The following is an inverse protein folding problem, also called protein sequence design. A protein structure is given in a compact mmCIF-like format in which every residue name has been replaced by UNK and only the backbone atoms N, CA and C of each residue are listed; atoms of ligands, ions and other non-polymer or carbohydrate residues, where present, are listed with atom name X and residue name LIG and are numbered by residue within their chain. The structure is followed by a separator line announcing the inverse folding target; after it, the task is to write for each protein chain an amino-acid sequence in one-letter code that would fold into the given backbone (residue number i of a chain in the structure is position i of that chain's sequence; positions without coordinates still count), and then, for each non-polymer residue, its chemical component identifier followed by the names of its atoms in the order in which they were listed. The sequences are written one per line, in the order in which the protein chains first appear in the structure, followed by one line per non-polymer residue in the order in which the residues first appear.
data_IF_774914248668
#
_entry.id   IF_774914248668
#
_cell.length_a   1.000
_cell.length_b   1.000
_cell.length_c   1.000
_cell.angle_alpha   90.00
_cell.angle_beta   90.00
_cell.angle_gamma   90.00
#
_symmetry.space_group_name_H-M   'P 1'
#
loop_
_entity.id
_entity.type
_entity.pdbx_description
1 polymer ?
#
# COMPACT_ATOMS: atom_id res chain seq x y z
N UNK A 1 -3.16 3.11 -16.31
CA UNK A 1 -4.16 3.18 -15.64
C UNK A 1 -4.15 1.66 -14.63
N UNK A 2 -4.68 2.19 -13.63
CA UNK A 2 -4.42 1.51 -12.31
C UNK A 2 -5.11 -0.25 -12.34
N UNK A 3 -5.93 -0.81 -12.80
CA UNK A 3 -6.12 -1.58 -13.66
C UNK A 3 -5.57 -2.49 -14.12
N UNK A 4 -4.13 -2.27 -15.28
CA UNK A 4 -3.15 -2.52 -15.72
C UNK A 4 -1.96 -2.56 -14.93
N UNK A 5 -1.89 -2.25 -13.80
CA UNK A 5 -0.45 -2.34 -12.85
C UNK A 5 -0.98 -3.75 -11.68
N UNK A 6 -0.07 -4.77 -11.92
CA UNK A 6 -0.18 -5.31 -10.86
C UNK A 6 1.14 -6.08 -10.55
N UNK A 7 1.55 -5.58 -9.07
CA UNK A 7 2.81 -5.74 -8.41
C UNK A 7 2.68 -6.41 -6.95
N UNK A 8 3.34 -7.10 -5.98
CA UNK A 8 2.62 -7.98 -4.83
C UNK A 8 3.03 -6.53 -4.07
N UNK A 9 3.61 -5.35 -4.34
CA UNK A 9 4.02 -4.52 -3.41
C UNK A 9 3.03 -3.30 -3.57
N UNK A 10 1.65 -3.10 -4.39
CA UNK A 10 0.75 -2.26 -4.60
C UNK A 10 -0.77 -2.90 -4.48
N UNK A 11 -1.39 -2.54 -3.55
CA UNK A 11 -3.42 -2.86 -3.53
C UNK A 11 -3.70 -3.17 -4.58
N UNK A 12 -4.44 -4.06 -5.23
CA UNK A 12 -4.64 -4.91 -6.07
C UNK A 12 -5.81 -3.76 -6.32
N UNK A 13 -6.34 -3.35 -7.20
CA UNK A 13 -7.43 -2.27 -7.39
C UNK A 13 -8.56 -3.29 -8.06
N UNK A 14 -9.21 -3.60 -7.84
CA UNK A 14 -10.31 -4.47 -8.43
C UNK A 14 -11.52 -3.51 -9.49
N UNK A 15 -12.55 -2.55 -8.80
CA UNK A 15 -13.07 -1.57 -9.31
C UNK A 15 -13.30 -0.14 -8.83
N UNK A 16 -14.53 0.44 -10.05
CA UNK A 16 -14.90 1.64 -9.19
C UNK A 16 -16.43 1.70 -9.90
N UNK A 17 -17.07 2.05 -9.08
CA UNK A 17 -18.29 2.97 -9.63
C UNK A 17 -18.46 4.27 -9.07
N UNK A 18 -19.82 5.11 -9.68
CA UNK A 18 -19.38 6.73 -9.96
C UNK A 18 -20.92 7.10 -9.09
N UNK A 19 -21.66 6.23 -9.68
CA UNK A 19 -23.08 6.49 -9.30
C UNK A 19 -23.73 5.98 -8.30
N UNK A 20 -24.59 5.98 -7.08
CA UNK A 20 -24.54 7.75 -6.66
C UNK A 20 -23.28 8.47 -5.74
N UNK A 21 -22.20 7.78 -5.90
CA UNK A 21 -21.19 8.29 -5.18
C UNK A 21 -20.05 7.56 -5.51
N UNK A 22 -18.61 8.19 -5.72
CA UNK A 22 -17.59 7.28 -5.89
C UNK A 22 -17.11 6.59 -5.08
N UNK A 23 -17.39 5.43 -5.30
CA UNK A 23 -16.76 4.05 -4.82
C UNK A 23 -15.05 3.18 -5.29
N UNK A 24 -14.32 3.13 -4.72
CA UNK A 24 -13.14 2.37 -5.03
C UNK A 24 -13.48 1.45 -4.81
N UNK A 25 -13.49 -0.22 -5.09
CA UNK A 25 -13.13 -1.43 -4.41
C UNK A 25 -11.73 -1.84 -5.23
N UNK A 26 -11.15 -2.13 -3.71
CA UNK A 26 -9.54 -2.37 -3.49
C UNK A 26 -9.88 -4.17 -2.87
N UNK A 27 -8.34 -4.96 -2.70
CA UNK A 27 -8.67 -6.43 -1.73
C UNK A 27 -8.51 -4.90 -0.43
N UNK A 28 -8.15 -6.27 0.37
CA UNK A 28 -8.43 -5.82 2.23
C UNK A 28 -7.57 -6.18 2.31
N UNK A 29 -6.78 -5.53 3.19
CA UNK A 29 -5.29 -5.83 4.01
C UNK A 29 -5.77 -5.44 5.27
N UNK A 30 -5.97 -6.33 5.99
CA UNK A 30 -6.29 -6.45 7.46
C UNK A 30 -4.99 -5.62 8.78
N UNK A 31 -4.31 -5.47 7.90
CA UNK A 31 -2.91 -5.05 8.60
C UNK A 31 -3.29 -3.33 9.10
N UNK A 32 -4.04 -2.80 8.38
CA UNK A 32 -4.42 -1.28 8.15
C UNK A 32 -2.75 -0.20 7.74
N UNK A 33 -2.61 0.36 8.30
CA UNK A 33 -1.82 1.25 7.77
C UNK A 33 -0.71 1.43 8.36
N UNK A 34 0.36 1.78 7.44
CA UNK A 34 1.86 1.80 8.13
C UNK A 34 1.95 3.18 8.60
N UNK A 35 1.12 4.29 8.94
CA UNK A 35 1.53 5.35 9.88
C UNK A 35 0.71 4.75 11.06
N UNK A 36 -0.73 4.11 11.48
CA UNK A 36 -0.98 3.74 12.39
C UNK A 36 0.00 2.49 13.14
N UNK A 37 0.76 1.65 12.28
CA UNK A 37 1.65 0.90 13.22
C UNK A 37 2.73 1.54 13.70
N UNK A 38 3.49 2.28 12.45
CA UNK A 38 4.32 3.53 13.39
C UNK A 38 3.73 4.37 14.67
N UNK A 39 3.12 4.35 14.50
CA UNK A 39 2.29 6.13 15.58
C UNK A 39 1.94 5.39 16.35
N UNK A 40 0.52 3.97 16.56
CA UNK A 40 0.83 3.59 17.58
C UNK A 40 0.86 2.45 17.74
N UNK A 41 1.07 1.66 17.55
CA UNK A 41 1.83 -0.48 18.43
C UNK A 41 2.93 -0.22 18.25
N UNK A 42 4.00 1.01 18.37
CA UNK A 42 5.40 1.18 18.59
C UNK A 42 5.86 1.91 18.95
N UNK A 43 5.01 2.67 19.88
CA UNK A 43 5.54 3.95 21.04
C UNK A 43 7.58 3.86 20.89
N UNK A 44 7.96 3.02 21.32
CA UNK A 44 9.65 2.88 21.12
C UNK A 44 10.07 2.45 20.16
N UNK A 45 10.21 2.67 18.71
CA UNK A 45 10.16 2.61 17.66
C UNK A 45 10.19 1.10 17.08
N UNK A 46 11.14 1.01 16.07
CA UNK A 46 11.60 -0.48 15.38
C UNK A 46 12.94 -0.80 15.46
N UNK A 47 13.09 -1.90 15.46
CA UNK A 47 14.56 -2.53 15.26
C UNK A 47 14.95 -2.41 13.74
N UNK A 48 15.88 -1.81 13.49
CA UNK A 48 16.25 -0.92 12.12
C UNK A 48 16.22 -1.60 10.79
N UNK A 49 16.48 -3.01 10.83
CA UNK A 49 16.25 -4.17 10.25
C UNK A 49 14.59 -3.74 9.37
N UNK A 50 13.81 -3.67 10.34
CA UNK A 50 12.34 -3.41 9.49
C UNK A 50 12.10 -2.04 8.90
N UNK A 51 12.05 -1.26 9.24
CA UNK A 51 11.91 -0.21 8.23
C UNK A 51 12.71 -0.08 7.41
N UNK A 52 14.05 -0.77 6.81
CA UNK A 52 14.76 -0.74 5.74
C UNK A 52 13.76 -1.44 4.65
N UNK A 53 13.41 -2.78 5.31
CA UNK A 53 12.47 -3.74 4.83
C UNK A 53 11.19 -3.28 4.32
N UNK A 54 10.63 -2.29 4.63
CA UNK A 54 9.25 -0.94 4.08
C UNK A 54 9.76 -0.63 3.05
N UNK A 55 10.93 0.43 3.54
CA UNK A 55 11.51 1.04 2.43
C UNK A 55 11.49 0.67 0.80
N UNK A 56 12.22 -0.28 1.03
CA UNK A 56 12.99 -1.29 -0.39
C UNK A 56 11.51 -2.52 -0.59
N UNK A 57 10.48 -2.91 -0.14
CA UNK A 57 9.35 -2.80 -0.77
C UNK A 57 8.19 -2.06 -1.39
N UNK A 58 8.56 -0.63 -0.56
CA UNK A 58 7.49 0.93 -1.14
C UNK A 58 8.65 0.90 -2.28
N UNK A 59 9.60 1.11 -2.50
CA UNK A 59 11.28 1.38 -3.44
C UNK A 59 10.67 0.85 -4.90
N UNK A 60 10.41 -0.62 -4.55
CA UNK A 60 9.92 -1.81 -5.44
C UNK A 60 8.81 -1.24 -6.40
N UNK A 61 7.53 -1.03 -5.59
CA UNK A 61 5.98 -1.03 -5.73
C UNK A 61 6.32 0.60 -6.88
N UNK A 62 6.89 1.79 -6.47
CA UNK A 62 6.92 2.85 -6.75
C UNK A 62 7.68 3.11 -8.22
N UNK A 63 9.18 2.01 -8.22
CA UNK A 63 9.77 1.77 -9.65
C UNK A 63 8.64 0.43 -10.44
N UNK A 64 7.85 -0.07 -10.36
CA UNK A 64 6.74 -0.49 -10.63
C UNK A 64 5.72 0.77 -11.52
N UNK A 65 5.36 1.63 -10.92
CA UNK A 65 4.26 2.65 -11.02
C UNK A 65 5.44 3.16 -12.08
N UNK A 66 6.68 3.30 -11.90
CA UNK A 66 7.13 4.72 -12.99
C UNK A 66 7.65 3.96 -14.14
N UNK A 67 7.59 2.83 -14.38
CA UNK A 67 8.03 2.02 -15.98
C UNK A 67 6.64 1.82 -15.99
N UNK A 68 5.53 2.33 -15.45
CA UNK A 68 4.08 2.21 -16.47
C UNK A 68 3.39 2.96 -16.31
#
# INVERSE_FOLDING_TARGET
MLSKVQHKNLVNFIGACKDPVMVIVTELLTGGTLRKYLVNMRPNGLDTHVPIGFALDIARAMECLHSH
#
